data_IF_293723501968
#
_entry.id   IF_293723501968
#
_cell.length_a   1.000
_cell.length_b   1.000
_cell.length_c   1.000
_cell.angle_alpha   90.00
_cell.angle_beta   90.00
_cell.angle_gamma   90.00
#
_symmetry.space_group_name_H-M   'P 1'
#
loop_
_entity.id
_entity.type
_entity.pdbx_description
1 polymer ?
#
# COMPACT_ATOMS: atom_id res chain seq x y z
N UNK A 1 5.78 4.19 -2.36
CA UNK A 1 6.41 2.86 -2.12
C UNK A 1 7.79 3.67 -1.46
N UNK A 2 9.01 4.31 -1.81
CA UNK A 2 10.07 4.50 -1.49
C UNK A 2 10.11 4.78 -0.05
N UNK A 3 8.93 5.63 0.73
CA UNK A 3 8.47 6.67 1.67
C UNK A 3 8.01 5.17 2.92
N UNK A 4 7.23 4.62 2.61
CA UNK A 4 6.58 3.48 3.15
C UNK A 4 7.96 2.17 3.03
N UNK A 5 8.53 1.86 2.92
CA UNK A 5 9.82 0.73 2.55
C UNK A 5 10.87 1.45 3.91
N UNK A 6 11.15 2.70 3.48
CA UNK A 6 12.37 3.55 4.59
C UNK A 6 11.56 3.33 5.70
N UNK A 7 10.34 3.99 5.91
CA UNK A 7 9.44 3.84 7.59
C UNK A 7 9.49 2.08 7.92
N UNK A 8 9.48 1.61 7.12
CA UNK A 8 9.61 -0.38 7.33
C UNK A 8 10.68 -0.60 7.90
N UNK A 9 11.73 -0.19 7.33
CA UNK A 9 12.81 -0.35 7.51
C UNK A 9 13.44 0.09 8.73
N UNK A 10 13.22 1.40 9.68
CA UNK A 10 13.16 2.26 10.51
C UNK A 10 12.61 1.83 11.81
N UNK A 11 11.35 1.17 11.55
CA UNK A 11 10.77 0.96 12.61
C UNK A 11 11.18 0.02 13.74
N UNK A 12 10.62 -0.18 14.81
CA UNK A 12 11.39 -0.73 16.08
C UNK A 12 13.02 -0.39 16.57
N UNK A 13 13.46 0.31 15.66
CA UNK A 13 14.33 1.17 15.82
C UNK A 13 14.16 2.16 16.21
N UNK A 14 14.08 3.40 15.86
CA UNK A 14 13.74 4.54 16.02
C UNK A 14 12.25 5.10 17.12
N UNK A 15 11.20 3.98 16.15
CA UNK A 15 9.79 4.30 17.53
C UNK A 15 9.60 2.85 17.22
N UNK A 16 8.50 2.52 18.64
CA UNK A 16 7.86 1.13 18.62
C UNK A 16 6.40 1.91 18.36
N UNK A 17 5.39 1.38 16.79
CA UNK A 17 4.13 1.38 16.21
C UNK A 17 3.12 1.73 17.39
N UNK A 18 2.58 2.49 17.02
CA UNK A 18 1.52 2.89 18.01
C UNK A 18 0.78 1.50 18.10
N UNK A 19 0.18 1.22 17.80
CA UNK A 19 -0.34 -0.31 17.75
C UNK A 19 0.39 -1.26 18.40
N UNK A 20 1.71 -1.55 18.31
CA UNK A 20 2.44 -2.63 19.04
C UNK A 20 2.84 -1.95 20.27
N UNK A 21 3.22 -0.85 20.65
CA UNK A 21 2.85 -0.26 22.17
C UNK A 21 1.52 -0.26 22.88
N UNK A 22 0.87 -0.36 21.98
CA UNK A 22 -0.63 -0.57 22.58
C UNK A 22 -1.13 -2.12 22.99
N UNK A 23 -0.58 -2.53 22.65
CA UNK A 23 -0.37 -4.28 22.70
C UNK A 23 0.03 -4.53 24.14
N UNK A 24 1.68 -3.83 24.32
CA UNK A 24 2.49 -4.23 24.93
C UNK A 24 1.97 -3.21 26.29
N UNK A 25 1.26 -2.61 25.90
CA UNK A 25 0.95 -1.78 27.56
C UNK A 25 -0.54 -2.89 27.91
N UNK A 26 -1.47 -3.15 27.17
CA UNK A 26 -2.30 -4.17 27.17
C UNK A 26 -1.51 -4.96 27.78
N UNK A 27 -0.70 -5.92 28.19
CA UNK A 27 -0.04 -6.72 28.52
C UNK A 27 0.31 -8.08 27.67
N UNK A 28 0.51 -7.69 26.19
CA UNK A 28 0.23 -8.65 25.48
C UNK A 28 1.93 -8.78 25.82
N UNK A 29 2.67 -10.44 25.35
CA UNK A 29 4.05 -9.95 25.39
C UNK A 29 4.92 -9.36 24.09
N UNK A 30 5.97 -8.73 24.29
CA UNK A 30 6.93 -7.75 23.09
C UNK A 30 7.22 -8.71 22.50
N UNK A 31 7.54 -10.26 22.52
CA UNK A 31 7.70 -10.49 21.10
C UNK A 31 6.56 -11.04 20.38
N UNK A 32 5.36 -11.48 21.03
CA UNK A 32 4.21 -11.40 19.80
C UNK A 32 3.83 -10.37 19.41
N UNK A 33 3.37 -8.90 19.78
CA UNK A 33 3.40 -7.45 19.57
C UNK A 33 4.12 -7.43 18.46
N UNK A 34 5.58 -7.60 18.14
CA UNK A 34 6.13 -7.55 17.49
C UNK A 34 6.09 -8.29 16.42
N UNK A 35 5.62 -9.77 16.33
CA UNK A 35 5.20 -10.49 15.01
C UNK A 35 4.33 -10.43 14.37
N UNK A 36 3.26 -9.84 15.27
CA UNK A 36 2.45 -9.68 14.96
C UNK A 36 1.72 -8.42 13.84
N UNK A 37 2.87 -7.15 14.63
CA UNK A 37 3.01 -5.95 13.60
C UNK A 37 4.00 -6.09 12.67
N UNK A 38 5.10 -6.74 11.92
CA UNK A 38 5.77 -7.55 10.99
C UNK A 38 4.76 -8.23 9.95
N UNK A 39 3.64 -9.06 10.35
CA UNK A 39 2.92 -9.30 8.97
C UNK A 39 2.10 -7.96 8.65
N UNK A 40 1.44 -7.68 9.56
CA UNK A 40 0.26 -6.21 9.66
C UNK A 40 1.04 -5.12 8.62
N UNK A 41 2.10 -5.05 8.66
CA UNK A 41 2.77 -4.17 7.57
C UNK A 41 3.79 -4.51 6.52
N UNK A 42 3.28 -5.68 6.73
CA UNK A 42 4.22 -6.57 5.11
C UNK A 42 2.72 -6.64 4.32
N UNK A 43 1.49 -6.98 5.10
CA UNK A 43 -0.30 -6.92 4.11
C UNK A 43 -0.10 -5.72 3.90
N UNK A 44 -0.48 -4.20 4.42
CA UNK A 44 -0.41 -3.55 3.83
C UNK A 44 0.36 -3.14 3.21
N UNK A 45 1.40 -3.20 2.65
CA UNK A 45 2.31 -2.81 1.75
C UNK A 45 2.23 -3.51 0.64
N UNK A 46 1.79 -5.05 0.80
CA UNK A 46 1.01 -5.95 -0.30
C UNK A 46 0.17 -5.77 -1.10
N UNK A 47 -0.38 -5.51 -0.04
CA UNK A 47 -2.41 -4.74 -0.56
C UNK A 47 -2.37 -3.30 -1.36
N UNK A 48 -1.32 -2.30 -0.93
CA UNK A 48 -0.81 -1.25 -1.44
C UNK A 48 -0.40 -1.37 -2.68
N UNK A 49 0.68 -2.10 -3.30
CA UNK A 49 1.25 -2.69 -4.12
C UNK A 49 0.48 -3.26 -5.01
N UNK A 50 -0.22 -4.30 -4.90
CA UNK A 50 -1.33 -5.19 -5.91
C UNK A 50 -2.05 -3.83 -6.37
N UNK A 51 -2.86 -3.62 -5.56
CA UNK A 51 -4.27 -2.31 -5.59
C UNK A 51 -3.99 -1.51 -6.89
N UNK A 52 -2.87 -0.79 -6.58
CA UNK A 52 -2.35 0.03 -7.69
C UNK A 52 -1.67 -0.71 -8.55
N UNK A 53 -1.25 -1.59 -8.89
CA UNK A 53 -0.85 -2.82 -10.37
C UNK A 53 -1.93 -2.98 -10.94
N UNK A 54 -3.23 -3.63 -10.08
CA UNK A 54 -4.37 -3.68 -10.71
C UNK A 54 -5.17 -2.57 -11.10
N UNK A 55 -4.94 -1.79 -10.73
CA UNK A 55 -5.44 -0.27 -11.21
C UNK A 55 -5.02 0.42 -12.16
N UNK A 56 -3.80 0.64 -11.80
CA UNK A 56 -2.64 0.61 -13.81
C UNK A 56 -3.39 -0.12 -14.48
N UNK A 57 -3.53 -0.82 -14.50
CA UNK A 57 -3.86 -2.36 -15.58
C UNK A 57 -5.13 -2.15 -16.20
N UNK A 58 -5.86 -1.97 -15.00
CA UNK A 58 -7.46 -1.50 -15.63
C UNK A 58 -7.43 0.09 -16.52
N UNK A 59 -6.90 0.79 -16.12
CA UNK A 59 -6.89 1.80 -16.61
C UNK A 59 -6.00 2.12 -17.55
N UNK A 60 -4.90 1.50 -18.10
CA UNK A 60 -4.16 1.22 -19.10
C UNK A 60 -5.20 0.27 -20.69
N UNK A 61 -5.75 -0.14 -19.91
CA UNK A 61 -7.11 -1.11 -20.58
C UNK A 61 -8.49 -0.53 -21.16
N UNK A 62 -8.37 0.35 -20.20
CA UNK A 62 -10.13 1.41 -20.49
C UNK A 62 -9.22 2.60 -21.50
N UNK A 63 -8.07 2.98 -21.57
CA UNK A 63 -7.76 4.61 -21.76
C UNK A 63 -6.70 4.06 -23.24
N UNK A 64 -6.32 2.91 -23.43
CA UNK A 64 -5.58 2.93 -24.55
C UNK A 64 -5.99 1.89 -25.45
N UNK A 65 -6.15 1.84 -26.84
CA UNK A 65 -6.62 1.14 -27.91
C UNK A 65 -5.72 0.33 -28.07
N UNK A 66 -5.83 -0.87 -28.89
CA UNK A 66 -4.70 -2.18 -28.94
C UNK A 66 -3.68 -1.46 -30.09
N UNK A 67 -3.31 -0.06 -30.50
CA UNK A 67 -2.42 0.54 -31.34
C UNK A 67 -1.49 1.31 -30.53
N UNK A 68 -1.75 0.97 -28.68
CA UNK A 68 -1.04 1.65 -27.76
C UNK A 68 -0.89 3.43 -28.24
N UNK A 69 -2.29 3.85 -28.49
CA UNK A 69 -2.63 5.12 -28.84
C UNK A 69 -3.86 5.46 -27.29
N UNK A 70 -3.54 6.19 -26.79
CA UNK A 70 -4.44 6.85 -25.93
C UNK A 70 -5.62 7.55 -25.92
N UNK A 71 -6.82 7.32 -25.91
CA UNK A 71 -8.01 7.57 -26.45
C UNK A 71 -8.25 8.47 -25.34
N UNK A 72 -8.63 9.89 -26.55
CA UNK A 72 -8.71 11.42 -25.63
C UNK A 72 -9.98 11.23 -25.91
N UNK A 73 -10.99 10.98 -26.40
CA UNK A 73 -12.14 10.51 -26.61
C UNK A 73 -12.84 10.18 -25.06
N UNK A 74 -11.87 9.37 -24.74
CA UNK A 74 -12.34 8.75 -23.33
C UNK A 74 -12.39 9.43 -22.50
N UNK A 75 -11.53 10.78 -22.14
CA UNK A 75 -10.81 11.47 -21.64
C UNK A 75 -11.88 12.91 -21.28
N UNK A 76 -12.20 12.87 -22.92
CA UNK A 76 -12.63 14.22 -22.88
C UNK A 76 -14.15 13.62 -22.45
N UNK A 77 -14.50 13.40 -20.24
CA UNK A 77 -16.01 13.57 -20.35
C UNK A 77 -16.79 14.36 -21.13
N UNK A 78 -17.65 13.50 -21.60
CA UNK A 78 -19.18 13.83 -22.71
C UNK A 78 -19.45 15.26 -22.18
N UNK A 79 -19.29 16.52 -22.79
CA UNK A 79 -19.78 17.86 -22.96
C UNK A 79 -20.84 17.77 -23.22
N UNK A 80 -21.71 17.17 -22.72
CA UNK A 80 -23.80 17.40 -22.86
C UNK A 80 -24.08 18.01 -21.76
#
# INVERSE_FOLDING_TARGET
LIPSINSMAVMGVVSLPGMMTGQILAGVSPGEAVRYQMVIVFMITAAATLGTVIVLLLAFRMLFSARHQLLLNRLSAKKD
#
